data_IF_782911078267
#
_entry.id   IF_782911078267
#
_cell.length_a   1.000
_cell.length_b   1.000
_cell.length_c   1.000
_cell.angle_alpha   90.00
_cell.angle_beta   90.00
_cell.angle_gamma   90.00
#
_symmetry.space_group_name_H-M   'P 1'
#
loop_
_entity.id
_entity.type
_entity.pdbx_description
1 polymer ?
#
# COMPACT_ATOMS: atom_id res chain seq x y z
N UNK A 1 -7.83 -15.41 -10.24
CA UNK A 1 -6.89 -15.40 -8.95
C UNK A 1 -7.54 -15.59 -7.53
N UNK A 2 -7.80 -16.07 -6.29
CA UNK A 2 -8.51 -15.84 -5.29
C UNK A 2 -7.36 -15.46 -4.34
N UNK A 3 -7.62 -14.29 -3.99
CA UNK A 3 -6.35 -13.22 -3.31
C UNK A 3 -7.44 -13.46 -1.53
N UNK A 4 -7.24 -13.40 -0.64
CA UNK A 4 -7.33 -13.04 0.80
C UNK A 4 -6.52 -11.86 1.40
N UNK A 5 -7.19 -10.98 1.42
CA UNK A 5 -6.54 -9.34 2.50
C UNK A 5 -6.29 -9.53 3.90
N UNK A 6 -4.39 -9.48 4.25
CA UNK A 6 -4.13 -9.71 4.83
C UNK A 6 -3.93 -7.86 5.21
N UNK A 7 -4.06 -7.59 6.69
CA UNK A 7 -3.25 -6.53 7.10
C UNK A 7 -2.09 -6.84 7.60
N UNK A 8 -0.87 -5.98 6.94
CA UNK A 8 0.44 -6.20 7.47
C UNK A 8 0.83 -4.58 8.20
N UNK A 9 1.51 -4.89 9.37
CA UNK A 9 2.33 -3.79 9.94
C UNK A 9 3.30 -3.45 8.98
N UNK A 10 3.91 -2.16 8.71
CA UNK A 10 4.67 -1.90 7.69
C UNK A 10 5.48 -0.60 8.18
N UNK A 11 5.05 -0.20 8.99
CA UNK A 11 5.89 1.14 9.51
C UNK A 11 7.26 1.24 10.03
N UNK A 12 8.27 1.75 9.77
CA UNK A 12 9.50 1.42 10.28
C UNK A 12 9.93 -0.18 8.90
N UNK A 13 9.36 -0.76 8.45
CA UNK A 13 9.82 -1.80 8.18
C UNK A 13 10.83 -1.31 6.21
N UNK A 14 11.80 -2.03 6.51
CA UNK A 14 12.73 -1.60 4.76
C UNK A 14 12.10 -2.76 3.58
N UNK A 15 11.33 -1.82 2.67
CA UNK A 15 11.44 -2.42 1.37
C UNK A 15 12.32 -1.89 0.50
N UNK A 16 13.03 -3.06 -0.33
CA UNK A 16 13.71 -2.48 -1.31
C UNK A 16 12.95 -2.41 -2.84
N UNK A 17 13.27 -1.14 -3.83
CA UNK A 17 12.81 -0.79 -4.88
C UNK A 17 13.65 -0.98 -5.83
N UNK A 18 13.82 -1.95 -6.51
CA UNK A 18 14.19 -1.90 -7.92
C UNK A 18 13.78 -1.67 -9.07
N UNK A 19 14.28 -0.45 -9.63
CA UNK A 19 13.68 0.51 -10.49
C UNK A 19 13.50 1.87 -9.79
N UNK A 20 13.81 2.47 -11.16
CA UNK A 20 13.45 4.59 -11.12
C UNK A 20 12.58 4.68 -11.78
N UNK A 21 12.15 4.01 -12.48
CA UNK A 21 10.68 4.83 -12.94
C UNK A 21 9.40 4.75 -12.72
N UNK A 22 8.31 5.62 -13.94
CA UNK A 22 6.85 6.27 -12.80
C UNK A 22 6.28 4.95 -12.53
N UNK A 23 6.63 3.53 -12.16
CA UNK A 23 6.20 2.20 -12.13
C UNK A 23 6.56 1.96 -10.20
N UNK A 24 7.85 2.10 -10.16
CA UNK A 24 8.22 2.43 -9.00
C UNK A 24 7.94 3.72 -8.05
N UNK A 25 7.82 4.89 -8.87
CA UNK A 25 7.18 5.87 -8.18
C UNK A 25 5.75 5.79 -7.30
N UNK A 26 5.01 5.27 -8.74
CA UNK A 26 3.29 4.72 -7.84
C UNK A 26 3.64 4.00 -6.79
N UNK A 27 3.95 2.91 -6.78
CA UNK A 27 4.38 2.36 -5.72
C UNK A 27 5.42 2.73 -3.99
N UNK A 28 6.34 3.88 -4.36
CA UNK A 28 6.66 4.56 -3.40
C UNK A 28 5.45 5.36 -2.85
N UNK A 29 4.69 5.91 -4.20
CA UNK A 29 3.50 6.55 -3.91
C UNK A 29 2.47 6.21 -2.33
N UNK A 30 2.40 5.04 -2.88
CA UNK A 30 1.05 4.13 -2.24
C UNK A 30 2.17 3.59 -0.63
N UNK A 31 3.26 3.70 -0.78
CA UNK A 31 3.79 2.86 0.55
C UNK A 31 4.62 4.17 1.79
N UNK A 32 4.81 5.08 1.34
CA UNK A 32 5.82 6.41 2.01
C UNK A 32 4.50 6.76 2.95
N UNK A 33 3.07 7.03 2.87
CA UNK A 33 2.35 7.03 3.93
C UNK A 33 2.08 6.15 5.31
N UNK A 34 2.66 5.16 5.02
CA UNK A 34 2.44 3.77 5.63
C UNK A 34 3.77 4.12 6.98
N UNK A 35 4.83 5.07 6.48
CA UNK A 35 5.91 4.64 7.22
C UNK A 35 6.88 3.98 6.79
N UNK A 36 6.99 3.72 5.57
CA UNK A 36 7.34 2.34 4.82
C UNK A 36 8.66 3.35 4.61
N UNK A 37 10.51 3.01 4.93
CA UNK A 37 11.61 2.97 4.60
C UNK A 37 11.76 2.61 3.30
N UNK A 38 12.16 2.96 2.28
CA UNK A 38 12.32 2.95 1.13
C UNK A 38 13.94 2.58 0.69
N UNK A 39 14.43 1.68 -0.16
CA UNK A 39 15.93 1.70 -0.07
C UNK A 39 15.81 1.31 -1.91
N UNK A 40 15.94 2.53 -2.23
CA UNK A 40 15.98 2.46 -3.81
C UNK A 40 17.08 1.69 -4.78
N UNK A 41 17.36 1.27 -5.48
CA UNK A 41 17.94 0.97 -6.48
C UNK A 41 17.82 1.18 -7.49
N UNK A 42 18.14 1.99 -8.39
CA UNK A 42 18.12 2.82 -9.63
C UNK A 42 19.47 3.56 -10.19
N UNK A 43 19.80 3.11 -11.36
CA UNK A 43 20.95 4.12 -12.26
C UNK A 43 20.27 5.16 -12.59
N UNK A 44 19.09 5.26 -12.74
CA UNK A 44 18.31 6.88 -13.47
C UNK A 44 16.53 6.68 -12.32
N UNK A 45 16.83 7.88 -11.78
CA UNK A 45 15.46 8.24 -10.94
C UNK A 45 14.67 9.06 -11.75
N UNK A 46 13.22 8.67 -11.44
CA UNK A 46 12.12 9.76 -12.79
C UNK A 46 11.73 10.95 -11.34
N UNK A 47 11.66 12.18 -12.02
CA UNK A 47 10.78 12.99 -11.18
C UNK A 47 10.41 12.89 -10.06
N UNK A 48 8.74 12.39 -10.10
CA UNK A 48 7.75 11.75 -9.53
C UNK A 48 8.79 11.05 -8.41
N UNK A 49 10.07 10.33 -8.19
CA UNK A 49 10.30 9.80 -6.90
C UNK A 49 11.32 10.76 -6.40
N UNK A 50 11.89 11.70 -7.04
CA UNK A 50 12.71 12.74 -6.77
C UNK A 50 11.69 14.24 -5.37
N UNK A 51 10.52 14.21 -6.44
CA UNK A 51 9.92 14.60 -5.72
C UNK A 51 9.03 14.19 -4.29
N UNK A 52 9.07 12.81 -4.19
CA UNK A 52 8.33 12.16 -2.95
C UNK A 52 9.70 11.77 -2.06
N UNK A 53 10.95 12.30 -2.54
CA UNK A 53 12.07 12.74 -1.66
C UNK A 53 13.26 11.29 -1.69
N UNK A 54 12.59 10.54 -2.69
CA UNK A 54 13.17 8.92 -2.68
C UNK A 54 14.81 9.45 -3.63
N UNK A 55 15.71 9.06 -3.21
CA UNK A 55 16.99 9.08 -3.18
C UNK A 55 17.98 7.19 -3.13
N UNK A 56 18.19 7.25 -4.84
CA UNK A 56 19.04 5.90 -4.83
C UNK A 56 20.00 5.95 -4.30
N UNK A 57 19.96 4.72 -3.72
CA UNK A 57 21.23 4.01 -2.53
C UNK A 57 22.23 3.15 -3.22
N UNK A 58 21.53 2.39 -3.85
CA UNK A 58 22.31 1.69 -5.35
C UNK A 58 22.31 1.96 -6.46
N UNK A 59 23.24 1.74 -7.59
CA UNK A 59 23.01 1.71 -8.96
C UNK A 59 22.87 0.81 -9.59
N UNK A 60 22.96 -0.03 -8.73
CA UNK A 60 22.99 -1.96 -9.71
C UNK A 60 22.67 -2.44 -8.16
N UNK A 61 21.82 -3.54 -9.00
CA UNK A 61 21.25 -4.51 -7.79
C UNK A 61 22.73 -5.01 -7.57
N UNK A 62 22.53 -5.85 -5.88
CA UNK A 62 23.27 -7.22 -5.86
C UNK A 62 22.60 -7.53 -4.80
N UNK A 63 23.13 -8.67 -4.40
CA UNK A 63 22.12 -9.59 -3.78
C UNK A 63 22.31 -8.90 -1.79
N UNK A 64 23.32 -8.64 -1.79
CA UNK A 64 23.46 -7.80 -0.63
C UNK A 64 22.36 -6.80 -0.17
N UNK A 65 22.00 -5.77 -1.15
CA UNK A 65 20.99 -5.28 -1.06
C UNK A 65 19.40 -5.61 -0.34
N UNK A 66 19.68 -6.93 0.07
CA UNK A 66 18.41 -7.53 0.36
C UNK A 66 19.05 -7.84 2.31
N UNK A 67 19.66 -7.30 2.78
CA UNK A 67 20.01 -7.37 4.02
C UNK A 67 19.51 -6.45 4.92
N UNK A 68 18.17 -6.91 6.09
CA UNK A 68 17.56 -6.24 6.87
C UNK A 68 16.51 -5.69 5.76
N UNK A 69 16.08 -6.25 4.77
CA UNK A 69 14.63 -5.59 3.73
C UNK A 69 13.66 -7.01 4.65
N UNK A 70 12.56 -6.28 4.51
CA UNK A 70 11.35 -6.64 4.77
C UNK A 70 10.55 -7.45 4.32
N UNK A 71 10.72 -6.60 2.84
CA UNK A 71 9.79 -6.77 1.44
C UNK A 71 10.20 -6.40 0.38
N UNK A 72 10.43 -6.72 -1.14
CA UNK A 72 11.04 -5.84 -2.02
C UNK A 72 10.38 -5.94 -3.08
N UNK A 73 10.16 -4.98 -4.21
CA UNK A 73 9.71 -4.41 -5.55
C UNK A 73 10.54 -4.52 -6.46
N UNK A 74 10.35 -5.46 -7.21
CA UNK A 74 10.66 -5.33 -8.92
C UNK A 74 10.26 -4.74 -9.85
N UNK A 75 10.62 -3.39 -10.13
CA UNK A 75 10.09 -2.65 -11.08
C UNK A 75 10.65 -1.71 -12.02
N UNK A 76 11.45 -2.96 -12.84
CA UNK A 76 12.55 -2.07 -13.98
C UNK A 76 11.93 -2.87 -15.24
N UNK A 77 12.49 -2.48 -16.18
CA UNK A 77 12.18 -2.39 -17.54
C UNK A 77 12.60 -3.76 -18.40
N UNK A 78 13.62 -4.85 -17.42
CA UNK A 78 14.36 -5.61 -17.65
C UNK A 78 13.90 -7.03 -16.66
N UNK A 79 13.10 -7.81 -17.65
CA UNK A 79 12.71 -8.91 -17.07
C UNK A 79 13.72 -9.69 -16.74
N UNK A 80 14.46 -10.14 -16.95
CA UNK A 80 15.69 -11.16 -16.79
C UNK A 80 16.10 -10.49 -14.76
N UNK A 81 16.35 -9.10 -14.80
CA UNK A 81 16.51 -8.70 -13.65
C UNK A 81 15.53 -8.41 -12.67
N UNK A 82 14.36 -8.66 -13.07
CA UNK A 82 13.15 -8.95 -12.02
C UNK A 82 13.09 -10.42 -11.43
N UNK A 83 13.28 -10.88 -12.53
CA UNK A 83 12.94 -12.43 -12.27
C UNK A 83 14.58 -12.88 -11.12
N UNK A 84 15.68 -11.86 -11.32
CA UNK A 84 16.33 -12.34 -10.61
C UNK A 84 16.13 -11.99 -8.83
N UNK A 85 15.48 -10.80 -8.70
CA UNK A 85 15.37 -10.01 -7.55
C UNK A 85 14.25 -11.03 -7.05
N UNK A 86 13.29 -11.54 -8.01
CA UNK A 86 12.15 -12.51 -6.88
C UNK A 86 12.99 -13.80 -6.23
N UNK A 87 13.61 -14.13 -7.39
CA UNK A 87 14.45 -15.56 -7.02
C UNK A 87 15.70 -15.36 -5.55
N UNK A 88 15.85 -14.50 -5.74
CA UNK A 88 16.99 -13.74 -4.41
C UNK A 88 16.27 -13.77 -3.09
N UNK A 89 15.13 -12.45 -3.50
CA UNK A 89 13.69 -13.06 -2.66
C UNK A 89 13.54 -13.85 -1.75
N UNK A 90 13.04 -15.17 -2.56
CA UNK A 90 12.86 -16.21 -2.09
C UNK A 90 13.57 -17.62 -1.38
N UNK A 91 14.88 -17.17 -1.78
CA UNK A 91 15.75 -17.64 -1.35
C UNK A 91 16.10 -17.51 0.35
N UNK A 92 15.63 -16.41 0.46
CA UNK A 92 15.88 -15.49 2.17
C UNK A 92 14.50 -15.07 2.43
N UNK A 93 13.47 -15.75 2.07
CA UNK A 93 11.97 -15.71 2.68
C UNK A 93 11.63 -14.61 2.53
N UNK A 94 11.97 -13.70 1.84
CA UNK A 94 11.90 -12.29 1.87
C UNK A 94 10.24 -12.36 0.91
N UNK A 95 9.44 -11.55 0.98
CA UNK A 95 7.97 -11.16 0.03
C UNK A 95 8.29 -10.66 -1.03
N UNK A 96 8.24 -10.83 -2.29
CA UNK A 96 8.66 -9.69 -3.79
C UNK A 96 7.51 -9.95 -4.08
N UNK A 97 7.29 -8.60 -4.86
CA UNK A 97 5.82 -8.03 -6.02
C UNK A 97 7.24 -7.69 -7.26
N UNK A 98 6.97 -8.39 -8.67
CA UNK A 98 6.96 -8.37 -9.64
C UNK A 98 6.45 -7.62 -10.58
N UNK A 99 6.51 -6.77 -11.16
CA UNK A 99 5.88 -5.87 -11.88
C UNK A 99 5.73 -6.82 -13.04
N UNK A 100 4.54 -6.49 -13.39
CA UNK A 100 4.02 -7.52 -14.69
C UNK A 100 4.36 -9.14 -15.04
N UNK A 101 4.86 -9.55 -13.66
CA UNK A 101 5.14 -10.78 -13.85
C UNK A 101 4.52 -11.76 -12.34
N UNK A 102 3.23 -12.01 -12.85
CA UNK A 102 2.23 -12.64 -11.14
C UNK A 102 2.99 -13.76 -11.25
N UNK A 103 3.49 -14.90 -11.83
CA UNK A 103 4.06 -15.83 -10.97
C UNK A 103 5.55 -15.65 -10.07
N UNK A 104 6.01 -14.68 -10.10
CA UNK A 104 7.16 -14.01 -9.45
C UNK A 104 6.20 -12.84 -8.23
N UNK A 105 4.97 -13.37 -7.75
CA UNK A 105 4.55 -12.28 -6.70
C UNK A 105 3.81 -12.91 -5.86
N UNK A 106 4.69 -12.47 -4.50
CA UNK A 106 4.06 -12.96 -3.34
C UNK A 106 2.97 -11.86 -2.92
N UNK A 107 2.74 -11.10 -2.95
CA UNK A 107 1.74 -10.09 -3.02
C UNK A 107 1.17 -9.22 -3.65
N UNK A 108 -0.04 -8.49 -3.58
CA UNK A 108 -0.15 -7.77 -4.45
C UNK A 108 -0.66 -6.40 -4.38
N UNK A 109 -0.99 -5.43 -5.02
CA UNK A 109 -0.76 -3.70 -4.44
C UNK A 109 -2.75 -3.79 -4.62
N UNK A 110 -3.64 -3.50 -3.80
CA UNK A 110 -5.22 -3.01 -4.11
C UNK A 110 -5.30 -1.86 -4.60
N UNK A 111 -5.84 -1.36 -5.26
CA UNK A 111 -6.81 -0.16 -5.23
C UNK A 111 -6.58 0.09 -3.83
N UNK A 112 -6.25 1.05 -3.58
CA UNK A 112 -6.40 1.77 -2.22
C UNK A 112 -7.11 3.30 -1.73
N UNK A 113 -8.19 3.07 -0.21
CA UNK A 113 -7.81 4.66 -0.35
C UNK A 113 -7.43 4.29 1.36
N UNK A 114 -6.71 5.74 1.39
CA UNK A 114 -6.07 5.90 3.02
C UNK A 114 -6.62 7.06 3.52
N UNK A 115 -6.71 7.01 4.78
CA UNK A 115 -7.65 8.34 5.30
C UNK A 115 -7.15 7.84 6.55
N UNK A 116 -5.53 8.41 7.29
CA UNK A 116 -5.23 8.50 8.60
C UNK A 116 -5.32 7.22 8.80
N UNK A 117 -6.12 6.73 9.99
CA UNK A 117 -5.69 4.99 10.40
C UNK A 117 -6.82 4.28 9.71
N UNK A 118 -7.64 4.45 9.00
CA UNK A 118 -8.67 3.49 7.73
C UNK A 118 -7.88 3.57 6.53
N UNK A 119 -7.99 2.29 6.20
CA UNK A 119 -7.05 1.75 4.92
C UNK A 119 -8.44 0.92 4.23
N UNK A 120 -8.54 1.00 3.01
CA UNK A 120 -9.48 -0.26 2.23
C UNK A 120 -9.13 -0.05 1.09
N UNK A 121 -8.97 -1.77 0.35
CA UNK A 121 -7.61 -2.12 0.01
C UNK A 121 -9.00 -2.70 -1.31
N UNK A 122 -8.92 -2.55 -2.37
CA UNK A 122 -9.83 -3.36 -3.30
C UNK A 122 -9.44 -3.72 -4.08
N UNK A 123 -9.73 -5.34 -4.05
CA UNK A 123 -9.30 -5.99 -5.30
C UNK A 123 -9.65 -6.65 -6.08
N UNK A 124 -9.99 -6.79 -7.48
CA UNK A 124 -10.66 -7.82 -8.15
C UNK A 124 -10.16 -9.71 -8.47
N UNK A 125 -8.74 -9.70 -7.64
CA UNK A 125 -8.70 -10.74 -7.94
C UNK A 125 -7.41 -10.78 -9.45
N UNK A 126 -7.31 -9.77 -9.95
CA UNK A 126 -6.43 -9.66 -11.21
C UNK A 126 -7.71 -9.88 -12.26
N UNK A 127 -8.52 -9.91 -12.35
CA UNK A 127 -9.51 -9.41 -13.42
C UNK A 127 -9.15 -8.13 -14.39
N UNK A 128 -9.61 -7.36 -13.44
CA UNK A 128 -9.59 -6.21 -13.72
C UNK A 128 -9.39 -5.06 -12.70
N UNK A 129 -8.54 -4.19 -13.27
CA UNK A 129 -7.27 -3.24 -12.79
C UNK A 129 -8.82 -2.32 -12.25
N UNK A 130 -9.20 -1.79 -13.82
CA UNK A 130 -9.73 -0.82 -14.33
C UNK A 130 -10.99 -0.49 -13.18
N UNK A 131 -11.81 -1.91 -13.30
CA UNK A 131 -12.86 -1.93 -12.55
C UNK A 131 -13.05 -1.38 -10.87
N UNK A 132 -11.80 -2.18 -10.11
CA UNK A 132 -11.33 -1.80 -9.07
C UNK A 132 -10.74 -0.56 -8.65
N UNK A 133 -10.00 -0.02 -9.81
CA UNK A 133 -10.16 1.86 -9.55
C UNK A 133 -11.59 2.46 -9.72
N UNK A 134 -12.05 2.35 -10.34
CA UNK A 134 -13.90 2.68 -10.36
C UNK A 134 -14.22 2.57 -9.28
N UNK A 135 -14.22 1.69 -8.65
CA UNK A 135 -14.88 0.77 -7.21
C UNK A 135 -14.46 1.88 -6.23
N UNK A 136 -12.90 1.85 -6.29
CA UNK A 136 -12.33 2.75 -5.30
C UNK A 136 -13.03 4.43 -5.19
N UNK A 137 -12.49 5.18 -6.43
CA UNK A 137 -13.85 6.49 -6.92
C UNK A 137 -14.38 6.64 -6.40
N UNK A 138 -15.65 5.99 -6.68
CA UNK A 138 -16.83 5.32 -6.26
C UNK A 138 -16.94 5.47 -4.59
N UNK A 139 -16.08 4.68 -4.02
CA UNK A 139 -16.74 4.97 -2.55
C UNK A 139 -15.93 5.42 -2.00
N UNK A 140 -14.94 6.21 -2.80
CA UNK A 140 -14.13 7.47 -1.89
C UNK A 140 -15.16 8.36 -1.82
N UNK A 141 -15.83 8.56 -2.85
CA UNK A 141 -16.94 9.89 -3.07
C UNK A 141 -18.23 9.60 -2.02
N UNK A 142 -18.22 8.49 -2.23
CA UNK A 142 -18.56 8.31 -0.42
C UNK A 142 -19.01 8.16 1.24
N UNK A 143 -17.49 8.08 0.90
CA UNK A 143 -16.96 8.53 2.44
C UNK A 143 -17.09 10.16 3.00
N UNK A 144 -17.50 9.97 4.59
CA UNK A 144 -17.61 11.13 4.94
C UNK A 144 -16.08 11.85 4.41
N UNK A 145 -15.46 13.36 4.51
CA UNK A 145 -15.09 13.95 4.66
C UNK A 145 -13.92 13.99 5.96
N UNK A 146 -14.90 13.84 7.24
CA UNK A 146 -14.21 13.84 8.47
C UNK A 146 -14.15 12.13 8.87
N UNK A 147 -13.66 11.66 8.36
CA UNK A 147 -13.74 10.24 8.46
C UNK A 147 -12.18 9.78 9.78
N UNK A 148 -11.34 10.10 9.19
CA UNK A 148 -10.02 10.05 10.25
C UNK A 148 -10.93 10.95 11.54
N UNK A 149 -11.03 11.89 11.98
CA UNK A 149 -11.74 12.38 13.01
C UNK A 149 -12.82 11.65 13.61
N UNK A 150 -13.50 11.19 13.01
CA UNK A 150 -14.39 9.92 13.32
C UNK A 150 -13.44 8.45 14.04
N UNK A 151 -13.00 7.99 13.63
CA UNK A 151 -11.75 6.91 13.58
C UNK A 151 -11.18 7.17 15.24
N UNK A 152 -10.24 8.65 15.29
CA UNK A 152 -9.98 8.93 16.62
C UNK A 152 -10.64 8.86 17.69
N UNK A 153 -11.76 9.57 17.68
CA UNK A 153 -13.16 9.75 18.56
C UNK A 153 -13.55 8.31 18.64
N UNK A 154 -13.85 7.74 17.88
CA UNK A 154 -13.81 6.07 17.95
C UNK A 154 -12.82 5.18 19.01
N UNK A 155 -11.38 5.32 19.09
CA UNK A 155 -10.47 4.65 19.45
C UNK A 155 -10.53 5.12 21.00
N UNK A 156 -10.77 6.37 21.22
CA UNK A 156 -10.83 6.75 22.17
C UNK A 156 -11.77 6.71 23.43
N UNK A 157 -13.02 6.13 22.93
CA UNK A 157 -14.05 5.81 23.46
C UNK A 157 -14.09 4.19 23.95
N UNK A 158 -12.76 3.16 23.18
CA UNK A 158 -12.73 1.99 23.22
C UNK A 158 -12.78 1.65 24.59
N UNK A 159 -13.06 0.84 25.15
CA UNK A 159 -13.12 0.08 26.65
C UNK A 159 -13.61 1.06 27.86
N UNK A 160 -14.25 2.28 27.35
CA UNK A 160 -14.84 2.99 28.57
C UNK A 160 -16.58 2.84 28.49
N UNK A 161 -16.84 2.23 27.78
CA UNK A 161 -18.33 1.37 28.21
C UNK A 161 -18.26 0.11 27.59
N UNK A 162 -19.47 -0.97 27.51
CA UNK A 162 -20.08 -2.22 26.91
C UNK A 162 -19.81 -1.83 25.84
N UNK A 163 -19.14 -3.34 24.93
CA UNK A 163 -19.00 -3.09 23.52
C UNK A 163 -20.37 -3.04 22.69
N UNK A 164 -21.27 -3.55 22.81
CA UNK A 164 -22.62 -2.93 22.72
C UNK A 164 -23.06 -1.74 22.05
N UNK A 165 -22.88 -0.84 23.74
CA UNK A 165 -23.21 0.79 23.38
C UNK A 165 -22.15 1.42 22.76
N UNK A 166 -20.93 0.51 22.49
CA UNK A 166 -19.56 1.69 21.98
C UNK A 166 -19.93 1.01 20.41
N UNK A 167 -20.67 0.03 20.12
CA UNK A 167 -20.43 -0.28 18.50
C UNK A 167 -21.74 0.36 18.36
N UNK A 168 -23.44 0.81 18.80
CA UNK A 168 -24.44 1.56 18.78
C UNK A 168 -24.08 2.67 18.35
N UNK A 169 -22.73 3.60 19.13
CA UNK A 169 -22.22 4.70 19.41
C UNK A 169 -22.15 5.60 17.93
N UNK A 170 -20.64 4.32 17.52
CA UNK A 170 -20.22 4.10 16.50
C UNK A 170 -20.92 4.33 15.47
N UNK A 171 -21.67 3.06 15.06
CA UNK A 171 -22.87 3.38 14.39
C UNK A 171 -23.88 4.72 13.85
N UNK A 172 -23.96 5.40 14.83
CA UNK A 172 -24.96 6.08 15.29
C UNK A 172 -23.90 7.86 14.22
N UNK A 173 -22.44 7.73 14.89
CA UNK A 173 -22.05 8.96 14.46
C UNK A 173 -21.49 8.63 12.77
N UNK A 174 -21.31 7.27 12.55
CA UNK A 174 -20.89 6.99 10.88
C UNK A 174 -22.10 7.67 10.29
N UNK A 175 -23.14 7.21 10.25
CA UNK A 175 -24.53 7.74 9.80
C UNK A 175 -24.83 8.97 9.99
N UNK A 176 -24.44 10.05 10.82
CA UNK A 176 -25.00 10.99 11.24
C UNK A 176 -23.64 11.96 10.11
N UNK A 177 -22.83 11.34 9.99
CA UNK A 177 -21.58 12.07 8.80
C UNK A 177 -22.51 11.64 7.57
N UNK A 178 -22.39 10.82 7.04
CA UNK A 178 -22.75 10.00 5.52
C UNK A 178 -24.27 11.12 5.54
N UNK A 179 -25.28 11.50 6.02
CA UNK A 179 -26.27 12.55 6.09
C UNK A 179 -26.03 13.86 5.51
N UNK A 180 -24.77 13.81 6.64
CA UNK A 180 -24.34 15.58 6.30
C UNK A 180 -23.87 15.74 4.96
N UNK A 181 -22.67 14.27 4.54
CA UNK A 181 -22.31 14.86 3.39
C UNK A 181 -23.56 14.53 2.08
N UNK A 182 -24.61 14.07 2.07
CA UNK A 182 -25.69 14.04 1.20
C UNK A 182 -26.22 14.99 1.29
N UNK A 183 -26.56 16.09 1.62
CA UNK A 183 -27.03 17.04 2.19
C UNK A 183 -26.17 18.46 1.55
N UNK A 184 -24.63 17.92 1.15
CA UNK A 184 -24.24 19.31 0.56
C UNK A 184 -23.67 18.87 -1.35
#
# INVERSE_FOLDING_TARGET
MNCFPFMIPVEGKRCLLVGGGKVAARKAEKLLPFGVVLVLCAREVCPELIELGVQAQAKEYRQELLEGISFAIAATDDSALNAQVAADCRQRGIPVNSVDDKENCDFYFPALIHRGPITIGITTGGASPALAGALREYLEGLLPEHLEELAQKAGQLRGTMPSREYAKQVKQWLNQSLEEKEKR
#
